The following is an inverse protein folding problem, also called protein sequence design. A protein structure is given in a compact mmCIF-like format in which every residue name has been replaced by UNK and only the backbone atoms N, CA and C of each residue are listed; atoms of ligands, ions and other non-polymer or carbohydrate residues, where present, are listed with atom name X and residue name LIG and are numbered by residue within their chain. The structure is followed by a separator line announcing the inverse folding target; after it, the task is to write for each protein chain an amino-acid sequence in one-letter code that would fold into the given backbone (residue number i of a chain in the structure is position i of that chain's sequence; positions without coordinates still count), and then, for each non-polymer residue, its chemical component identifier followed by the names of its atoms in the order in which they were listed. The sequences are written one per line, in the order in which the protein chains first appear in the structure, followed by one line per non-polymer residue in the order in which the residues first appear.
data_IF_381464783325
#
_entry.id   IF_381464783325
#
_cell.length_a   1.000
_cell.length_b   1.000
_cell.length_c   1.000
_cell.angle_alpha   90.00
_cell.angle_beta   90.00
_cell.angle_gamma   90.00
#
_symmetry.space_group_name_H-M   'P 1'
#
loop_
_entity.id
_entity.type
_entity.pdbx_description
1 polymer ?
#
# COMPACT_ATOMS: atom_id res chain seq x y z
N UNK A 1 -1.62 -7.02 16.29
CA UNK A 1 -2.41 -6.57 15.20
C UNK A 1 -3.68 -7.50 15.10
N UNK A 2 -2.93 -9.09 14.98
CA UNK A 2 -4.54 -9.64 15.05
C UNK A 2 -5.60 -9.80 15.83
N UNK A 3 -5.06 -9.95 17.45
CA UNK A 3 -6.23 -9.87 18.65
C UNK A 3 -7.05 -8.49 18.88
N UNK A 4 -6.12 -7.05 18.15
CA UNK A 4 -6.79 -6.10 17.85
C UNK A 4 -7.92 -5.99 17.04
N UNK A 5 -7.86 -6.88 15.54
CA UNK A 5 -8.30 -6.78 14.75
C UNK A 5 -10.04 -7.56 14.97
N UNK A 6 -9.63 -8.50 15.54
CA UNK A 6 -10.52 -9.08 16.28
C UNK A 6 -11.35 -8.70 17.57
N UNK A 7 -10.89 -8.14 18.02
CA UNK A 7 -11.29 -6.73 19.50
C UNK A 7 -12.10 -6.09 18.57
N UNK A 8 -11.60 -5.43 17.68
CA UNK A 8 -12.56 -4.59 16.92
C UNK A 8 -13.31 -4.61 16.06
N UNK A 9 -13.35 -6.51 15.97
CA UNK A 9 -14.86 -6.96 15.10
C UNK A 9 -15.68 -7.13 16.20
N UNK A 10 -15.70 -7.66 17.32
CA UNK A 10 -16.03 -7.83 18.48
C UNK A 10 -16.20 -9.53 18.60
N UNK A 11 -15.09 -10.21 18.05
CA UNK A 11 -15.17 -11.58 17.72
C UNK A 11 -13.92 -11.99 18.39
N UNK A 12 -13.86 -13.47 17.94
CA UNK A 12 -12.63 -14.35 18.78
C UNK A 12 -11.87 -15.27 17.56
N UNK A 13 -10.99 -15.95 17.71
CA UNK A 13 -10.07 -16.95 16.81
C UNK A 13 -10.98 -17.76 16.62
N UNK A 14 -12.12 -18.68 17.52
CA UNK A 14 -12.97 -19.30 17.21
C UNK A 14 -14.00 -19.08 16.55
N UNK A 15 -14.50 -17.71 16.16
CA UNK A 15 -15.26 -17.38 14.87
C UNK A 15 -14.37 -17.06 13.78
N UNK A 16 -13.28 -17.46 14.03
CA UNK A 16 -12.61 -17.41 12.31
C UNK A 16 -12.79 -18.81 11.71
N UNK A 17 -13.07 -18.83 10.08
CA UNK A 17 -13.16 -19.78 9.74
C UNK A 17 -12.03 -19.85 8.45
N UNK A 18 -11.05 -19.38 8.31
CA UNK A 18 -9.80 -19.51 8.21
C UNK A 18 -9.11 -18.10 7.90
N UNK A 19 -7.73 -18.10 8.09
CA UNK A 19 -6.58 -17.38 7.82
C UNK A 19 -5.75 -17.26 7.34
N UNK A 20 -5.15 -15.87 5.97
CA UNK A 20 -4.75 -15.52 5.21
C UNK A 20 -3.44 -14.62 5.72
N UNK A 21 -2.53 -15.29 5.41
CA UNK A 21 -0.98 -14.32 5.93
C UNK A 21 -0.26 -13.93 4.96
N UNK A 22 -0.06 -12.56 4.99
CA UNK A 22 1.04 -12.53 4.05
C UNK A 22 2.50 -12.23 5.00
N UNK A 23 3.57 -12.86 4.33
CA UNK A 23 5.08 -12.71 4.58
C UNK A 23 5.82 -12.76 3.69
N UNK A 24 7.23 -11.90 3.32
CA UNK A 24 7.76 -12.12 2.16
C UNK A 24 9.15 -12.62 2.59
N UNK A 25 9.93 -12.09 4.15
CA UNK A 25 10.97 -12.76 4.00
C UNK A 25 11.21 -13.99 4.99
N UNK A 26 10.32 -14.48 5.65
CA UNK A 26 9.78 -15.87 5.76
C UNK A 26 9.07 -16.72 5.24
N UNK A 27 9.10 -16.34 3.89
CA UNK A 27 7.73 -17.05 2.97
C UNK A 27 7.56 -18.43 3.11
N UNK A 28 8.87 -18.98 3.20
CA UNK A 28 8.78 -20.58 3.56
C UNK A 28 8.43 -20.98 5.00
N UNK A 29 8.73 -20.13 5.77
CA UNK A 29 8.44 -20.87 7.58
C UNK A 29 6.95 -20.45 7.68
N UNK A 30 5.97 -21.07 7.18
CA UNK A 30 4.69 -21.21 7.69
C UNK A 30 4.21 -20.01 8.49
N UNK A 31 4.80 -19.04 8.28
CA UNK A 31 4.38 -17.72 9.33
C UNK A 31 3.22 -17.41 9.74
N UNK A 32 1.96 -17.94 9.18
CA UNK A 32 0.78 -17.91 9.59
C UNK A 32 0.22 -18.90 10.38
N UNK A 33 0.87 -20.02 10.53
CA UNK A 33 0.54 -20.84 11.54
C UNK A 33 0.99 -20.51 12.54
N UNK A 34 2.44 -20.04 12.77
CA UNK A 34 3.04 -19.60 13.66
C UNK A 34 1.93 -18.71 14.40
N UNK A 35 1.41 -17.24 13.93
CA UNK A 35 0.45 -16.61 14.34
C UNK A 35 -0.53 -17.35 14.27
N UNK A 36 -1.29 -18.16 14.04
CA UNK A 36 -2.30 -19.15 14.57
C UNK A 36 -1.72 -19.53 15.86
N UNK A 37 -0.82 -19.77 16.28
CA UNK A 37 -0.03 -21.54 17.50
C UNK A 37 -0.13 -19.26 18.60
N UNK A 38 -0.28 -18.55 18.18
CA UNK A 38 0.42 -17.34 19.83
C UNK A 38 -1.35 -17.17 19.87
N UNK A 39 -2.31 -16.66 18.93
CA UNK A 39 -3.71 -16.49 19.11
C UNK A 39 -4.70 -17.28 19.28
N UNK A 40 -4.09 -18.57 19.27
CA UNK A 40 -5.27 -19.38 19.13
C UNK A 40 -5.55 -20.57 18.07
N UNK A 41 -4.72 -21.95 18.17
CA UNK A 41 -4.92 -23.21 17.59
C UNK A 41 -6.56 -23.99 17.88
N UNK A 42 -7.20 -22.90 16.76
CA UNK A 42 -8.22 -23.86 16.32
C UNK A 42 -8.31 -24.85 15.15
N UNK A 43 -7.46 -25.02 14.63
CA UNK A 43 -7.93 -26.05 13.57
C UNK A 43 -8.26 -25.59 11.77
N UNK A 44 -8.06 -24.06 11.67
CA UNK A 44 -8.82 -23.63 10.66
C UNK A 44 -7.94 -23.58 9.53
N UNK A 45 -8.29 -23.76 7.97
CA UNK A 45 -7.32 -23.32 7.29
C UNK A 45 -6.35 -22.30 7.17
N UNK A 46 -5.33 -22.24 7.02
CA UNK A 46 -4.22 -20.94 6.64
C UNK A 46 -3.66 -21.10 5.59
N UNK A 47 -3.43 -19.92 4.83
CA UNK A 47 -2.76 -19.80 3.28
C UNK A 47 -1.71 -18.58 3.52
N UNK A 48 -0.77 -18.91 3.61
CA UNK A 48 0.52 -18.01 3.06
C UNK A 48 0.74 -17.69 1.87
N UNK A 49 1.09 -15.96 1.89
CA UNK A 49 1.09 -15.52 0.73
C UNK A 49 2.28 -14.89 0.66
N UNK A 50 3.03 -14.65 -0.83
CA UNK A 50 4.66 -13.84 -0.99
C UNK A 50 3.56 -13.29 -2.46
N UNK A 51 4.06 -12.16 -2.50
CA UNK A 51 4.04 -11.14 -3.85
C UNK A 51 4.68 -10.23 -3.53
N UNK A 52 6.26 -10.15 -3.42
CA UNK A 52 6.89 -8.74 -3.13
C UNK A 52 6.36 -7.59 -2.15
N UNK A 53 6.26 -6.21 -2.60
CA UNK A 53 5.59 -5.53 -2.09
C UNK A 53 4.07 -5.56 -1.71
N UNK A 54 3.22 -6.30 -2.84
CA UNK A 54 1.80 -6.53 -2.63
C UNK A 54 1.57 -7.77 -2.10
N UNK A 55 2.55 -8.28 -0.55
CA UNK A 55 2.22 -9.32 -0.04
C UNK A 55 0.89 -9.17 0.53
N UNK A 56 0.71 -8.05 1.42
CA UNK A 56 -0.09 -7.98 2.40
C UNK A 56 -1.31 -7.53 1.59
N UNK A 57 -1.37 -7.09 0.38
CA UNK A 57 -2.46 -7.02 -0.28
C UNK A 57 -3.45 -7.90 -1.42
N UNK A 58 -2.33 -8.62 -1.05
CA UNK A 58 -2.92 -10.06 -1.84
C UNK A 58 -3.16 -11.26 -0.63
N UNK A 59 -2.62 -10.96 0.60
CA UNK A 59 -3.25 -12.00 1.41
C UNK A 59 -4.99 -11.36 1.74
N UNK A 60 -5.16 -10.11 1.62
CA UNK A 60 -6.18 -9.15 1.93
C UNK A 60 -7.37 -10.12 0.78
N UNK A 61 -6.76 -9.89 -0.34
CA UNK A 61 -7.59 -10.49 -1.89
C UNK A 61 -8.03 -11.64 -1.69
N UNK A 62 -6.92 -12.47 -1.24
CA UNK A 62 -7.67 -13.98 -1.42
C UNK A 62 -8.35 -14.40 -0.07
N UNK A 63 -8.32 -13.64 0.83
CA UNK A 63 -9.10 -13.41 2.11
C UNK A 63 -10.90 -13.07 1.91
N UNK A 64 -10.77 -12.08 1.17
CA UNK A 64 -11.91 -11.20 0.07
C UNK A 64 -12.61 -12.39 -0.72
N UNK A 65 -11.72 -12.75 -1.45
CA UNK A 65 -12.29 -13.67 -2.80
C UNK A 65 -13.08 -15.15 -1.90
N UNK A 66 -12.58 -15.37 -0.73
CA UNK A 66 -13.34 -16.50 -0.02
C UNK A 66 -14.28 -16.06 0.32
N UNK A 67 -14.42 -14.63 0.94
CA UNK A 67 -15.67 -14.68 1.20
C UNK A 67 -16.80 -14.09 -0.01
N UNK A 68 -16.37 -13.39 -0.62
CA UNK A 68 -17.05 -13.29 -1.82
C UNK A 68 -17.66 -14.53 -2.96
N UNK A 69 -16.85 -15.51 -3.31
CA UNK A 69 -17.13 -16.58 -3.33
C UNK A 69 -18.19 -17.79 -2.49
N UNK A 70 -18.34 -17.36 -0.89
CA UNK A 70 -19.70 -17.87 -0.07
C UNK A 70 -18.63 -19.09 0.48
N UNK A 71 -17.55 -19.05 0.26
CA UNK A 71 -16.46 -20.62 1.08
C UNK A 71 -16.47 -20.24 2.54
N UNK A 72 -16.20 -18.97 2.52
CA UNK A 72 -16.20 -18.68 3.94
C UNK A 72 -17.34 -17.20 4.47
N UNK A 73 -17.68 -17.53 5.64
CA UNK A 73 -18.44 -16.30 6.21
C UNK A 73 -17.49 -14.96 6.94
N UNK A 74 -16.62 -15.64 7.77
CA UNK A 74 -15.80 -14.85 8.50
C UNK A 74 -14.22 -15.52 8.46
N UNK A 75 -13.61 -14.09 7.74
CA UNK A 75 -11.91 -14.95 8.07
C UNK A 75 -10.93 -13.70 8.43
N UNK A 76 -10.21 -13.97 8.57
CA UNK A 76 -9.00 -13.23 8.92
C UNK A 76 -8.15 -13.19 8.15
N UNK A 77 -7.32 -11.44 7.58
CA UNK A 77 -6.41 -11.54 6.83
C UNK A 77 -5.06 -10.50 7.67
N UNK A 78 -4.04 -11.43 7.65
CA UNK A 78 -3.15 -10.83 8.71
C UNK A 78 -1.40 -10.93 7.64
N UNK A 79 -1.18 -9.39 7.77
CA UNK A 79 0.42 -9.18 7.23
C UNK A 79 1.59 -9.07 8.12
N UNK A 80 2.84 -9.23 8.38
CA UNK A 80 3.36 -9.00 9.32
C UNK A 80 4.63 -9.17 8.44
N UNK A 81 6.05 -8.46 8.49
CA UNK A 81 7.17 -8.16 8.03
C UNK A 81 8.07 -8.42 9.59
N UNK A 82 9.33 -9.36 9.10
CA UNK A 82 10.22 -8.83 10.04
C UNK A 82 11.82 -7.95 9.24
N UNK A 83 12.07 -7.33 9.23
CA UNK A 83 12.60 -6.26 7.57
C UNK A 83 13.77 -6.99 8.33
N UNK A 84 14.68 -6.59 9.62
CA UNK A 84 16.07 -6.65 9.81
C UNK A 84 16.76 -5.01 9.19
N UNK A 85 18.28 -5.64 9.36
CA UNK A 85 19.12 -4.61 8.35
C UNK A 85 19.24 -4.97 7.46
N UNK A 86 18.47 -4.76 6.53
CA UNK A 86 19.08 -4.73 4.96
C UNK A 86 18.14 -5.98 3.90
N UNK A 87 17.07 -6.07 4.11
CA UNK A 87 15.82 -6.57 3.01
C UNK A 87 15.76 -5.45 2.06
N UNK A 88 15.83 -4.28 2.21
CA UNK A 88 15.82 -3.53 0.86
C UNK A 88 17.47 -2.99 0.31
N UNK A 89 18.58 -3.12 1.06
CA UNK A 89 19.44 -2.74 0.62
C UNK A 89 20.69 -3.73 0.73
N UNK A 90 20.46 -5.10 0.61
CA UNK A 90 21.91 -6.28 0.47
C UNK A 90 21.12 -7.13 -0.26
N UNK A 91 21.72 -7.34 -1.48
CA UNK A 91 21.95 -8.91 -1.83
C UNK A 91 21.05 -9.70 -2.27
N UNK A 92 19.70 -9.68 -1.92
CA UNK A 92 18.77 -10.51 -2.50
C UNK A 92 18.83 -10.42 -4.06
N UNK A 93 19.64 -10.06 -4.97
CA UNK A 93 19.93 -10.08 -6.04
C UNK A 93 18.30 -10.95 -6.48
N UNK A 94 17.31 -10.39 -7.42
CA UNK A 94 16.23 -10.86 -8.32
C UNK A 94 16.80 -11.68 -8.83
N UNK A 95 17.15 -13.69 -8.51
CA UNK A 95 17.78 -14.13 -9.43
C UNK A 95 17.19 -14.77 -10.28
N UNK A 96 18.01 -14.62 -10.71
CA UNK A 96 17.29 -14.53 -12.64
C UNK A 96 16.93 -13.21 -13.44
N UNK A 97 17.54 -12.05 -13.17
CA UNK A 97 17.63 -10.67 -14.50
C UNK A 97 18.90 -11.06 -14.57
N UNK A 98 19.20 -10.76 -16.28
CA UNK A 98 20.04 -10.85 -16.98
C UNK A 98 20.93 -10.00 -16.40
N UNK A 99 22.43 -9.93 -16.71
CA UNK A 99 23.68 -9.26 -16.37
C UNK A 99 23.68 -8.49 -17.13
N UNK A 100 22.91 -7.90 -18.35
CA UNK A 100 22.67 -6.79 -19.20
C UNK A 100 21.32 -6.43 -18.68
N UNK A 101 20.56 -6.48 -17.88
CA UNK A 101 19.74 -5.79 -17.06
C UNK A 101 20.11 -4.91 -16.41
N UNK A 102 21.46 -5.01 -15.70
CA UNK A 102 22.06 -4.29 -14.55
C UNK A 102 22.82 -3.51 -14.81
N UNK A 103 22.84 -2.70 -16.19
CA UNK A 103 23.20 -1.38 -16.06
C UNK A 103 22.54 -0.44 -15.81
N UNK A 104 22.21 -0.38 -14.45
CA UNK A 104 21.57 0.52 -13.54
C UNK A 104 20.71 0.23 -12.62
N UNK A 105 19.50 -0.89 -12.69
CA UNK A 105 18.06 -1.32 -12.07
C UNK A 105 18.31 -2.37 -11.15
N UNK A 106 19.52 -3.38 -11.21
CA UNK A 106 19.44 -4.21 -10.34
C UNK A 106 18.51 -4.05 -8.76
N UNK A 107 18.74 -2.38 -8.57
CA UNK A 107 17.76 -2.51 -7.37
C UNK A 107 16.73 -1.66 -7.29
N UNK A 108 16.23 -1.99 -6.39
CA UNK A 108 14.94 -1.00 -6.39
C UNK A 108 14.93 0.81 -6.39
N UNK A 109 16.17 1.51 -5.39
CA UNK A 109 16.16 2.80 -5.79
C UNK A 109 16.48 3.30 -7.01
N UNK A 110 17.04 2.43 -8.12
CA UNK A 110 17.16 2.62 -9.41
C UNK A 110 16.08 2.80 -10.61
N UNK A 111 15.13 1.53 -9.95
CA UNK A 111 14.65 1.22 -10.88
C UNK A 111 13.18 2.66 -11.05
N UNK A 112 13.07 3.39 -9.73
CA UNK A 112 12.12 4.28 -9.18
C UNK A 112 12.45 5.74 -9.63
N UNK A 113 13.96 6.08 -8.91
CA UNK A 113 14.98 7.04 -9.81
C UNK A 113 15.11 7.32 -11.14
N UNK A 114 15.37 5.96 -12.35
CA UNK A 114 14.96 6.04 -13.53
C UNK A 114 13.45 6.26 -14.32
N UNK A 115 12.44 5.64 -13.84
CA UNK A 115 10.78 5.87 -13.99
C UNK A 115 10.48 7.59 -13.78
N UNK A 116 11.37 7.94 -12.27
CA UNK A 116 11.10 9.57 -12.10
C UNK A 116 12.19 10.54 -13.16
N UNK A 117 13.05 10.15 -13.25
CA UNK A 117 13.68 10.73 -14.47
C UNK A 117 13.11 10.84 -15.62
N UNK A 118 12.50 9.87 -16.34
CA UNK A 118 11.80 9.93 -17.54
C UNK A 118 10.78 10.66 -17.66
N UNK A 119 9.91 10.62 -16.02
CA UNK A 119 9.09 11.24 -16.18
C UNK A 119 9.39 13.02 -16.45
N UNK A 120 10.31 13.29 -15.65
CA UNK A 120 11.06 14.80 -15.27
C UNK A 120 11.37 15.19 -17.07
N UNK A 121 11.85 14.30 -17.63
CA UNK A 121 12.28 14.41 -18.87
C UNK A 121 11.43 14.73 -20.18
N UNK A 122 9.88 13.58 -19.38
CA UNK A 122 8.61 14.16 -20.17
C UNK A 122 7.66 15.45 -19.71
N UNK A 123 7.91 15.46 -19.10
CA UNK A 123 6.60 16.70 -18.39
C UNK A 123 7.57 17.72 -18.02
N UNK A 124 8.65 17.71 -17.16
CA UNK A 124 9.35 19.05 -16.73
C UNK A 124 9.29 18.57 -15.18
N UNK A 125 9.05 17.44 -14.36
CA UNK A 125 8.50 17.54 -13.02
C UNK A 125 9.59 17.70 -12.24
N UNK A 126 10.24 18.47 -11.34
CA UNK A 126 11.63 19.03 -10.92
C UNK A 126 11.91 18.02 -9.57
N UNK A 127 12.94 18.11 -9.17
CA UNK A 127 13.99 17.62 -7.68
C UNK A 127 12.75 18.03 -6.71
N UNK A 128 12.85 19.17 -7.05
CA UNK A 128 12.12 20.11 -5.61
C UNK A 128 10.87 19.35 -5.46
N UNK A 129 9.82 18.92 -6.72
CA UNK A 129 8.45 18.56 -6.86
C UNK A 129 8.53 17.10 -5.82
N UNK A 130 10.12 16.40 -6.08
CA UNK A 130 9.61 14.49 -5.63
C UNK A 130 10.26 15.46 -4.37
N UNK A 131 11.03 15.83 -4.04
CA UNK A 131 11.20 16.30 -2.23
C UNK A 131 10.19 16.70 -1.57
N UNK A 132 8.90 17.59 -1.99
CA UNK A 132 8.21 18.00 -1.47
C UNK A 132 7.05 16.68 -0.97
N UNK A 133 6.74 16.15 -1.78
CA UNK A 133 6.04 13.97 -2.13
C UNK A 133 6.71 13.98 -0.04
N UNK A 134 8.11 13.87 -0.04
CA UNK A 134 8.62 13.56 1.41
C UNK A 134 8.64 14.56 2.10
N UNK A 135 8.34 15.86 2.66
CA UNK A 135 8.25 16.71 3.03
C UNK A 135 6.49 16.49 3.80
N UNK A 136 5.43 16.47 2.73
CA UNK A 136 4.37 15.82 2.93
C UNK A 136 3.94 15.25 3.96
N UNK A 137 4.78 13.63 3.23
CA UNK A 137 4.60 12.26 4.44
C UNK A 137 5.09 12.28 5.56
N UNK A 138 6.03 13.05 5.66
CA UNK A 138 6.76 13.24 6.88
C UNK A 138 6.07 14.20 8.14
N UNK A 139 5.02 15.32 7.53
CA UNK A 139 4.19 16.27 8.09
C UNK A 139 2.84 14.95 8.20
N UNK A 140 2.45 14.52 7.84
CA UNK A 140 1.03 13.86 7.66
C UNK A 140 1.85 12.80 8.95
N UNK A 141 3.06 12.23 9.19
CA UNK A 141 3.17 11.34 9.95
C UNK A 141 3.30 11.90 11.60
N UNK A 142 3.81 13.22 11.79
CA UNK A 142 3.50 14.14 13.19
C UNK A 142 2.29 13.45 13.89
N UNK A 143 1.53 13.56 12.63
CA UNK A 143 -0.02 13.20 13.02
C UNK A 143 -0.64 11.99 13.23
N UNK A 144 0.09 11.06 13.16
CA UNK A 144 -0.55 9.46 13.20
C UNK A 144 0.33 9.21 14.22
N UNK A 145 0.12 8.45 15.49
CA UNK A 145 1.10 8.24 16.31
C UNK A 145 1.42 6.36 15.85
N UNK A 146 1.40 5.67 14.65
CA UNK A 146 1.72 4.42 14.45
C UNK A 146 2.77 4.75 13.67
N UNK A 147 3.20 5.87 13.11
CA UNK A 147 4.37 6.01 11.86
C UNK A 147 5.84 6.09 12.96
N UNK A 148 6.69 4.93 12.54
CA UNK A 148 8.14 5.21 12.49
C UNK A 148 8.31 6.57 13.09
N UNK A 149 8.48 7.35 12.17
CA UNK A 149 8.92 8.64 12.05
C UNK A 149 7.70 9.88 12.77
N UNK A 150 7.57 10.68 13.48
CA UNK A 150 6.72 11.25 13.82
C UNK A 150 7.47 13.04 13.98
N UNK A 151 8.17 13.51 12.97
CA UNK A 151 9.06 14.62 13.14
C UNK A 151 8.92 15.13 11.90
N UNK A 152 8.48 16.27 11.80
CA UNK A 152 8.97 17.68 10.41
C UNK A 152 10.45 17.57 10.27
N UNK A 153 10.09 17.77 8.46
CA UNK A 153 11.29 17.54 8.03
C UNK A 153 11.49 18.37 7.28
N UNK A 154 11.86 19.43 7.43
CA UNK A 154 12.00 20.46 6.18
C UNK A 154 12.53 20.36 4.65
N UNK A 155 12.24 20.66 3.51
CA UNK A 155 12.46 21.08 2.64
C UNK A 155 14.06 20.64 2.00
N UNK A 156 14.41 21.68 2.15
CA UNK A 156 16.01 21.93 2.41
C UNK A 156 16.84 20.38 2.99
N UNK A 157 16.14 20.20 4.08
CA UNK A 157 17.24 18.73 4.61
C UNK A 157 16.66 17.59 3.80
N UNK A 158 15.33 17.46 3.26
CA UNK A 158 15.48 16.62 2.55
C UNK A 158 15.94 16.09 1.27
N UNK A 159 16.28 17.67 0.78
CA UNK A 159 16.67 17.94 -0.45
C UNK A 159 18.36 17.70 -0.53
N UNK A 160 19.25 18.31 0.77
CA UNK A 160 20.38 18.27 1.01
C UNK A 160 21.05 16.88 1.73
N UNK A 161 19.83 15.48 1.92
CA UNK A 161 20.01 14.36 2.36
C UNK A 161 21.24 13.48 1.88
N UNK A 162 21.45 12.32 1.88
CA UNK A 162 22.38 11.68 1.39
C UNK A 162 21.53 11.13 0.02
N UNK A 163 22.44 11.36 -1.32
CA UNK A 163 21.91 10.84 -2.62
C UNK A 163 21.83 9.33 -2.82
N UNK A 164 20.73 8.60 -2.50
CA UNK A 164 20.84 7.44 -2.93
C UNK A 164 20.98 6.88 -4.01
N UNK A 165 20.11 7.09 -5.04
CA UNK A 165 19.81 7.38 -6.70
C UNK A 165 19.11 8.50 -7.28
N UNK A 166 19.86 9.12 -7.97
CA UNK A 166 18.75 10.88 -8.23
C UNK A 166 18.03 10.08 -8.86
N UNK A 167 16.64 11.26 -8.58
CA UNK A 167 16.59 11.99 -7.49
C UNK A 167 16.15 11.62 -6.27
N UNK A 168 16.48 10.69 -5.90
CA UNK A 168 15.88 10.21 -4.78
C UNK A 168 17.14 9.95 -3.70
N UNK A 169 16.58 10.84 -2.73
CA UNK A 169 17.50 11.22 -1.31
C UNK A 169 17.29 10.36 -0.43
N UNK A 170 18.00 10.01 0.85
CA UNK A 170 17.97 9.16 1.86
C UNK A 170 16.21 9.16 2.53
N UNK A 171 16.24 10.39 2.67
CA UNK A 171 14.84 11.08 3.26
C UNK A 171 13.65 10.71 2.32
N UNK A 172 13.63 10.46 1.03
CA UNK A 172 13.21 10.00 -0.34
C UNK A 172 12.51 8.82 -0.44
N UNK A 173 13.36 7.54 0.16
CA UNK A 173 12.92 6.45 0.33
C UNK A 173 12.09 5.87 1.32
N UNK A 174 11.27 4.84 1.09
CA UNK A 174 10.28 4.04 2.06
C UNK A 174 11.66 3.50 3.62
N UNK A 175 11.24 3.79 4.58
CA UNK A 175 11.32 3.07 6.18
C UNK A 175 11.38 1.99 5.98
N UNK A 176 12.64 0.70 6.11
CA UNK A 176 12.88 -0.44 6.68
C UNK A 176 11.98 -0.22 8.21
N UNK A 177 11.50 -1.21 8.12
CA UNK A 177 10.85 -1.25 9.69
C UNK A 177 10.26 -3.07 9.83
N UNK A 178 10.14 -2.94 10.96
CA UNK A 178 9.40 -4.21 11.37
C UNK A 178 7.90 -3.94 11.70
N UNK A 179 6.87 -4.79 11.20
CA UNK A 179 5.30 -4.50 11.61
C UNK A 179 4.49 -5.15 11.23
N UNK A 180 3.41 -5.55 11.43
CA UNK A 180 2.03 -5.93 11.63
C UNK A 180 0.61 -5.15 11.44
N UNK A 181 -0.05 -6.11 10.28
CA UNK A 181 -1.35 -5.53 10.30
C UNK A 181 -2.65 -6.18 9.92
N UNK A 182 -4.12 -6.25 10.36
CA UNK A 182 -4.58 -7.07 10.08
C UNK A 182 -6.16 -6.77 10.24
N UNK A 183 -7.16 -7.43 9.31
CA UNK A 183 -8.36 -7.10 9.14
C UNK A 183 -9.29 -8.23 8.95
N UNK A 184 -10.14 -8.08 9.92
CA UNK A 184 -11.58 -9.13 9.97
C UNK A 184 -11.92 -8.89 8.64
N UNK A 185 -12.28 -9.86 7.96
CA UNK A 185 -13.65 -10.08 6.87
C UNK A 185 -14.73 -10.75 7.46
N UNK A 186 -15.67 -10.33 6.73
CA UNK A 186 -17.33 -10.74 6.79
C UNK A 186 -18.10 -10.86 5.51
N UNK A 187 -18.88 -11.92 5.40
CA UNK A 187 -19.79 -11.37 3.64
C UNK A 187 -20.95 -10.59 4.77
N UNK A 188 -21.41 -9.98 3.99
CA UNK A 188 -22.53 -8.97 4.34
C UNK A 188 -23.79 -9.68 5.14
N UNK A 189 -24.09 -11.03 4.65
CA UNK A 189 -25.34 -11.93 5.25
C UNK A 189 -24.56 -11.34 6.90
N UNK A 190 -23.31 -11.68 7.14
CA UNK A 190 -23.03 -11.93 8.83
C UNK A 190 -22.91 -10.88 9.23
N UNK A 191 -22.22 -9.66 8.39
CA UNK A 191 -22.61 -8.50 9.36
C UNK A 191 -23.75 -8.14 9.40
N UNK A 192 -24.36 -8.38 9.04
CA UNK A 192 -26.32 -7.77 9.21
C UNK A 192 -26.46 -8.96 10.59
N UNK A 193 -26.18 -10.04 10.79
CA UNK A 193 -26.60 -10.92 11.86
C UNK A 193 -26.02 -10.52 12.87
N UNK A 194 -24.85 -9.83 12.90
CA UNK A 194 -24.01 -9.60 13.76
C UNK A 194 -23.88 -7.91 14.49
N UNK A 195 -24.84 -7.16 13.99
CA UNK A 195 -24.98 -5.81 13.84
C UNK A 195 -23.55 -5.13 13.70
N UNK A 196 -22.91 -5.22 12.91
CA UNK A 196 -21.85 -4.76 12.64
C UNK A 196 -21.88 -3.05 12.24
N UNK A 197 -22.33 -2.40 12.83
CA UNK A 197 -22.62 -1.16 12.40
C UNK A 197 -21.41 -0.36 11.69
N UNK A 198 -20.12 -0.43 12.00
CA UNK A 198 -19.17 0.08 11.91
C UNK A 198 -18.38 -0.99 11.06
N UNK A 199 -18.93 -1.45 10.37
CA UNK A 199 -18.02 -2.15 9.48
C UNK A 199 -18.11 -1.16 7.77
N UNK A 200 -17.08 -1.61 7.15
CA UNK A 200 -16.51 -1.03 6.00
C UNK A 200 -17.02 -2.06 4.82
N UNK A 201 -17.35 -1.55 3.63
CA UNK A 201 -17.25 -2.37 2.38
C UNK A 201 -16.31 -2.14 0.95
N UNK A 202 -16.21 -3.52 1.03
CA UNK A 202 -15.08 -3.51 0.14
C UNK A 202 -15.88 -3.55 -1.48
N UNK A 203 -15.32 -2.53 -1.98
CA UNK A 203 -16.28 -2.57 -3.30
C UNK A 203 -15.50 -3.27 -4.62
N UNK A 204 -14.12 -3.05 -4.21
CA UNK A 204 -13.31 -3.77 -5.23
C UNK A 204 -12.23 -3.94 -4.64
N UNK A 205 -11.46 -5.26 -4.86
CA UNK A 205 -10.25 -5.79 -5.06
C UNK A 205 -9.64 -7.04 -5.82
N UNK A 206 -8.67 -6.03 -6.48
CA UNK A 206 -8.15 -6.49 -7.85
C UNK A 206 -6.45 -6.89 -7.40
N UNK A 207 -6.20 -7.25 -8.05
CA UNK A 207 -4.55 -8.11 -8.25
C UNK A 207 -3.98 -8.35 -9.41
N UNK A 208 -3.22 -7.74 -10.13
CA UNK A 208 -2.77 -7.70 -11.38
C UNK A 208 -1.70 -8.23 -11.42
N UNK A 209 -0.86 -8.88 -12.30
CA UNK A 209 0.05 -8.73 -13.15
C UNK A 209 0.65 -7.41 -14.32
N UNK A 210 1.95 -7.46 -15.10
CA UNK A 210 2.25 -6.83 -16.12
C UNK A 210 1.34 -7.55 -17.72
N UNK A 211 0.62 -6.99 -18.08
CA UNK A 211 0.11 -6.85 -19.25
C UNK A 211 1.68 -7.39 -20.43
N UNK A 212 0.97 -8.25 -21.39
CA UNK A 212 2.28 -8.47 -22.41
C UNK A 212 2.30 -7.31 -23.41
N UNK A 213 3.42 -7.15 -23.15
CA UNK A 213 3.62 -5.85 -24.78
C UNK A 213 5.08 -6.25 -25.24
N UNK A 214 5.19 -5.83 -26.38
CA UNK A 214 6.42 -5.80 -26.94
C UNK A 214 7.92 -4.56 -26.47
N UNK A 215 8.09 -4.82 -25.26
CA UNK A 215 9.00 -3.75 -24.37
C UNK A 215 10.30 -4.60 -24.13
N UNK A 216 10.90 -3.37 -24.40
CA UNK A 216 12.13 -3.87 -23.46
C UNK A 216 12.06 -4.13 -22.45
N UNK A 217 11.99 -5.93 -21.48
CA UNK A 217 12.20 -5.97 -20.97
C UNK A 217 13.11 -5.56 -19.06
N UNK A 218 14.54 -4.78 -19.50
CA UNK A 218 15.22 -4.05 -18.96
C UNK A 218 15.18 -3.75 -17.73
N UNK A 219 14.11 -2.90 -17.71
CA UNK A 219 13.10 -1.91 -16.84
C UNK A 219 11.91 -2.84 -16.45
N UNK A 220 11.59 -2.52 -15.19
CA UNK A 220 10.23 -2.95 -15.02
C UNK A 220 9.34 -1.66 -14.79
N UNK A 221 8.14 -1.97 -15.82
CA UNK A 221 6.83 -1.00 -16.38
C UNK A 221 6.31 -0.98 -15.10
N UNK A 222 6.50 0.23 -14.04
CA UNK A 222 5.36 0.12 -13.10
C UNK A 222 4.32 1.02 -13.22
N UNK A 223 4.22 2.21 -14.27
CA UNK A 223 2.94 2.59 -14.90
C UNK A 223 1.91 1.58 -15.50
N UNK A 224 2.48 0.42 -16.52
CA UNK A 224 1.12 -0.22 -17.02
C UNK A 224 0.60 -1.24 -16.23
N UNK A 225 0.99 -1.99 -15.53
CA UNK A 225 0.47 -2.47 -14.48
C UNK A 225 -0.61 -1.96 -13.26
N UNK A 226 -0.12 -0.49 -12.78
CA UNK A 226 -0.86 -0.04 -12.14
C UNK A 226 -2.40 0.91 -12.63
N UNK A 227 -1.84 1.66 -14.07
CA UNK A 227 -3.15 1.72 -14.98
C UNK A 227 -4.33 0.57 -14.91
N UNK A 228 -3.40 -0.48 -15.33
CA UNK A 228 -4.81 -1.67 -15.63
C UNK A 228 -5.34 -2.25 -14.61
N UNK A 229 -4.10 -1.91 -13.26
CA UNK A 229 -5.29 -2.45 -12.24
C UNK A 229 -5.82 -1.03 -11.73
N UNK A 230 -5.59 -0.16 -11.78
CA UNK A 230 -7.18 1.03 -11.18
C UNK A 230 -8.08 0.99 -12.36
N UNK A 231 -7.94 0.94 -13.76
CA UNK A 231 -8.88 0.58 -14.57
C UNK A 231 -9.88 -0.63 -14.08
N UNK A 232 -9.45 -1.84 -13.77
CA UNK A 232 -9.95 -2.65 -13.16
C UNK A 232 -10.89 -2.20 -12.03
N UNK A 233 -10.21 -2.02 -11.16
CA UNK A 233 -10.70 -1.32 -9.45
C UNK A 233 -11.84 -0.51 -9.73
N UNK A 234 -11.70 0.14 -10.50
CA UNK A 234 -12.99 1.80 -10.80
C UNK A 234 -13.99 0.55 -12.21
N UNK A 235 -13.90 -0.25 -12.43
CA UNK A 235 -14.92 -1.03 -13.16
C UNK A 235 -15.63 -1.83 -12.25
N UNK A 236 -14.86 -2.71 -11.53
CA UNK A 236 -15.54 -3.37 -10.31
C UNK A 236 -16.30 -2.94 -9.60
N UNK A 237 -15.76 -1.52 -9.07
CA UNK A 237 -16.62 -0.76 -7.92
C UNK A 237 -17.62 -0.01 -8.25
N UNK A 238 -17.52 0.19 -9.61
CA UNK A 238 -18.73 1.37 -10.46
C UNK A 238 -18.74 2.31 -10.13
N UNK A 239 -17.43 2.89 -9.85
CA UNK A 239 -17.40 4.60 -9.53
C UNK A 239 -15.64 4.92 -10.48
N UNK A 240 -15.62 6.23 -10.69
CA UNK A 240 -14.18 7.02 -11.30
C UNK A 240 -13.63 7.72 -10.48
N UNK A 241 -12.13 7.79 -10.97
CA UNK A 241 -11.12 8.90 -9.80
C UNK A 241 -11.51 9.67 -9.49
N UNK A 242 -12.84 10.62 -9.63
CA UNK A 242 -13.06 11.63 -9.19
C UNK A 242 -14.26 11.49 -7.76
N UNK A 243 -14.88 9.79 -7.43
CA UNK A 243 -15.31 9.85 -6.77
C UNK A 243 -14.49 9.49 -5.35
N UNK A 244 -13.38 9.04 -5.51
CA UNK A 244 -12.20 9.07 -4.45
C UNK A 244 -11.99 9.82 -3.04
N UNK A 245 -12.17 9.71 -2.27
CA UNK A 245 -11.71 10.83 -1.25
C UNK A 245 -10.34 10.83 -0.44
N UNK A 246 -10.09 9.93 -0.37
CA UNK A 246 -8.54 9.55 0.34
C UNK A 246 -8.01 8.15 -0.76
N UNK A 247 -6.44 8.39 -0.63
CA UNK A 247 -5.76 7.34 -1.53
C UNK A 247 -4.84 7.27 -0.09
N UNK A 248 -4.22 5.68 0.20
CA UNK A 248 -3.14 5.09 0.68
C UNK A 248 -2.47 4.54 -0.28
N UNK A 249 -1.25 5.27 -0.92
CA UNK A 249 -0.85 4.36 -2.32
C UNK A 249 0.78 4.11 -2.12
N UNK A 250 1.82 3.21 -2.50
CA UNK A 250 2.82 2.89 -2.59
C UNK A 250 4.05 3.70 -3.03
N UNK A 251 4.33 4.82 -2.09
CA UNK A 251 5.59 5.71 -1.97
C UNK A 251 6.66 5.19 -1.77
N UNK A 252 6.99 3.83 -2.26
CA UNK A 252 8.56 3.25 -1.94
C UNK A 252 9.38 3.81 -1.88
N UNK A 253 8.71 5.47 -3.03
CA UNK A 253 10.15 6.46 -2.88
C UNK A 253 9.32 7.67 -3.26
N UNK A 254 9.70 8.89 -3.31
CA UNK A 254 9.26 10.01 -3.44
C UNK A 254 8.80 10.05 -4.82
N UNK A 255 9.62 9.84 -5.93
CA UNK A 255 9.17 9.66 -7.76
C UNK A 255 8.20 8.45 -7.66
N UNK A 256 8.23 7.35 -7.06
CA UNK A 256 6.81 6.87 -7.04
C UNK A 256 5.34 7.46 -6.83
N UNK A 257 5.25 8.00 -5.65
CA UNK A 257 4.05 8.83 -5.28
C UNK A 257 3.52 9.40 -6.44
N UNK A 258 4.58 10.84 -7.03
CA UNK A 258 4.02 11.51 -8.15
C UNK A 258 3.78 10.56 -9.30
N UNK A 259 4.35 9.20 -10.17
CA UNK A 259 4.03 8.45 -10.97
C UNK A 259 2.37 8.18 -10.69
N UNK A 260 2.75 7.78 -9.27
CA UNK A 260 0.91 6.83 -9.02
C UNK A 260 -0.05 7.90 -8.97
N UNK A 261 0.17 8.95 -8.76
CA UNK A 261 -1.61 10.08 -9.16
C UNK A 261 -1.84 10.05 -10.16
N UNK A 262 -0.49 10.29 -11.40
CA UNK A 262 -1.52 10.35 -13.60
C UNK A 262 -1.71 8.34 -13.01
N UNK A 263 -1.13 7.74 -12.49
CA UNK A 263 -1.49 5.94 -12.75
C UNK A 263 -3.16 5.71 -12.05
N UNK A 264 -3.40 6.08 -11.01
CA UNK A 264 -4.67 6.33 -10.26
C UNK A 264 -5.19 7.38 -11.05
N UNK A 265 -5.15 7.70 -11.86
CA UNK A 265 -6.41 8.77 -12.74
C UNK A 265 -6.81 10.01 -11.79
N UNK A 266 -5.90 10.56 -10.78
CA UNK A 266 -6.07 11.41 -9.84
C UNK A 266 -5.84 12.77 -10.27
N UNK A 267 -5.11 12.70 -11.82
CA UNK A 267 -4.83 13.93 -12.59
C UNK A 267 -4.29 13.26 -14.21
N UNK A 268 -4.02 13.87 -14.79
CA UNK A 268 -3.73 14.19 -16.21
C UNK A 268 -2.08 13.58 -16.38
N UNK A 269 -1.57 12.65 -17.34
CA UNK A 269 -0.03 12.83 -17.57
C UNK A 269 0.44 14.04 -17.61
N UNK A 270 1.85 14.41 -16.99
CA UNK A 270 2.64 15.30 -16.81
C UNK A 270 1.61 16.54 -15.37
N UNK A 271 0.21 16.45 -14.94
CA UNK A 271 -0.25 17.10 -14.32
C UNK A 271 0.12 17.25 -12.46
N UNK A 272 0.75 15.91 -12.07
CA UNK A 272 1.02 15.22 -11.07
C UNK A 272 2.48 16.30 -10.18
N UNK A 273 3.42 16.85 -10.70
CA UNK A 273 4.15 18.17 -10.15
C UNK A 273 3.16 19.39 -9.67
N UNK A 274 2.71 19.72 -10.76
CA UNK A 274 1.56 20.54 -9.73
C UNK A 274 0.73 20.13 -8.95
N UNK A 275 -0.03 18.63 -8.64
CA UNK A 275 -0.52 18.87 -7.86
C UNK A 275 -0.09 18.95 -6.09
N UNK A 276 0.98 18.34 -6.01
CA UNK A 276 2.43 18.34 -4.83
C UNK A 276 2.64 20.52 -4.74
N UNK A 277 2.86 21.12 -6.16
CA UNK A 277 2.78 22.22 -5.36
C UNK A 277 1.27 22.94 -4.53
N UNK A 278 0.43 22.71 -5.60
CA UNK A 278 -0.79 23.57 -5.40
C UNK A 278 -1.32 22.72 -3.66
N UNK A 279 -0.77 21.58 -3.44
CA UNK A 279 -1.05 20.91 -1.89
C UNK A 279 -2.72 20.26 -2.12
N UNK A 280 -2.80 19.75 -3.41
CA UNK A 280 -3.63 18.99 -3.83
C UNK A 280 -3.48 17.60 -3.02
N UNK A 281 -3.01 17.07 -3.04
CA UNK A 281 -2.32 15.75 -2.04
C UNK A 281 -2.52 15.83 -0.75
N UNK A 282 -2.36 17.06 -0.07
CA UNK A 282 -1.82 16.97 1.18
C UNK A 282 -3.69 16.71 2.35
N UNK A 283 -3.36 17.26 3.45
CA UNK A 283 -4.60 16.91 4.26
C UNK A 283 -5.52 18.27 4.32
N UNK A 284 -6.82 18.26 4.02
CA UNK A 284 -7.29 18.85 3.45
C UNK A 284 -7.29 19.48 2.23
N UNK A 285 -6.40 18.94 1.47
CA UNK A 285 -6.89 19.08 -0.32
C UNK A 285 -7.51 18.66 -0.78
N UNK A 286 -7.72 18.59 -2.36
CA UNK A 286 -8.52 18.50 -3.00
C UNK A 286 -8.99 16.85 -2.88
N UNK A 287 -7.91 15.83 -2.68
CA UNK A 287 -7.64 14.31 -2.79
C UNK A 287 -6.70 14.12 -1.89
N UNK A 288 -7.26 13.69 -0.27
CA UNK A 288 -5.49 13.62 0.42
C UNK A 288 -5.20 12.42 -0.02
N UNK A 289 -3.28 12.28 -0.49
CA UNK A 289 -2.92 10.81 -0.26
C UNK A 289 -1.66 10.74 1.18
N UNK A 290 -1.47 9.48 0.93
CA UNK A 290 -0.79 9.09 2.18
C UNK A 290 -0.61 9.98 3.47
N UNK A 291 -2.16 9.85 3.86
CA UNK A 291 -2.31 10.72 5.53
C UNK A 291 -1.83 10.17 6.48
N UNK A 292 -1.38 8.40 6.10
CA UNK A 292 -0.63 8.09 7.17
C UNK A 292 0.80 8.42 7.67
N UNK A 293 0.84 9.27 6.67
CA UNK A 293 2.95 9.48 6.95
C UNK A 293 3.37 8.70 5.32
N UNK A 294 2.73 7.73 4.56
CA UNK A 294 2.91 7.33 3.73
C UNK A 294 4.11 6.14 4.11
N UNK A 295 4.59 5.56 3.57
CA UNK A 295 5.81 4.63 3.25
C UNK A 295 7.30 5.23 3.78
N UNK A 296 7.01 6.38 3.11
CA UNK A 296 8.41 7.70 3.64
C UNK A 296 8.48 7.64 4.77
N UNK A 297 7.31 7.74 5.60
CA UNK A 297 7.94 8.03 7.14
C UNK A 297 6.53 7.41 7.85
N UNK A 298 5.68 6.62 7.83
CA UNK A 298 5.13 5.83 8.37
C UNK A 298 5.74 4.63 8.25
N UNK A 299 6.50 4.00 7.48
CA UNK A 299 7.03 2.62 6.98
C UNK A 299 6.37 1.78 6.63
N UNK A 300 7.69 1.18 5.47
CA UNK A 300 7.12 -0.30 4.85
C UNK A 300 7.57 -1.91 5.68
N UNK A 301 6.58 -2.02 6.07
CA UNK A 301 6.96 -3.88 6.52
C UNK A 301 6.18 -4.44 5.28
N UNK A 302 7.24 -4.86 4.47
CA UNK A 302 6.41 -5.44 2.94
C UNK A 302 5.54 -6.22 3.09
N UNK A 303 5.52 -7.57 3.85
CA UNK A 303 4.04 -8.02 4.03
C UNK A 303 3.12 -7.45 5.00
N UNK A 304 3.07 -6.51 5.82
CA UNK A 304 1.94 -5.70 6.27
C UNK A 304 1.58 -4.39 5.14
N UNK A 305 2.03 -3.72 5.02
CA UNK A 305 1.86 -2.80 4.08
C UNK A 305 0.21 -2.88 3.22
N UNK A 306 -0.12 -3.71 2.54
CA UNK A 306 -1.09 -3.52 1.60
C UNK A 306 -2.21 -3.83 2.57
N UNK A 307 -2.35 -4.51 4.09
CA UNK A 307 -3.31 -4.11 5.12
C UNK A 307 -3.19 -3.04 6.44
N UNK A 308 -2.15 -2.29 6.17
CA UNK A 308 -1.50 -1.40 7.24
C UNK A 308 -2.16 -0.01 6.15
N UNK A 309 -2.47 -0.08 5.12
CA UNK A 309 -2.98 0.60 4.29
C UNK A 309 -4.78 0.42 3.87
N UNK A 310 -5.09 -0.64 4.04
CA UNK A 310 -6.53 -0.60 4.16
C UNK A 310 -7.17 -0.39 5.83
N UNK A 311 -5.97 -0.60 6.77
CA UNK A 311 -6.77 -0.23 8.44
C UNK A 311 -6.71 1.41 8.30
N UNK A 312 -5.80 1.95 7.43
CA UNK A 312 -5.81 3.52 7.65
C UNK A 312 -6.85 4.12 6.61
N UNK A 313 -7.26 3.45 5.29
CA UNK A 313 -8.52 3.82 4.83
C UNK A 313 -9.95 3.52 5.37
N UNK A 314 -9.53 2.31 6.16
CA UNK A 314 -11.10 2.21 7.03
C UNK A 314 -11.09 3.22 8.58
N UNK A 315 -10.04 3.34 8.74
CA UNK A 315 -10.24 4.32 10.57
C UNK A 315 -11.04 5.49 9.83
N UNK A 316 -10.29 6.10 8.54
CA UNK A 316 -10.75 7.49 7.92
C UNK A 316 -12.40 7.21 7.55
N UNK A 317 -12.90 6.21 6.96
CA UNK A 317 -13.70 5.99 6.29
C UNK A 317 -15.12 5.81 7.45
N UNK A 318 -14.42 5.44 8.66
CA UNK A 318 -15.48 5.22 10.12
C UNK A 318 -15.72 6.58 10.83
N UNK A 319 -14.66 7.39 10.30
CA UNK A 319 -14.26 9.15 10.93
C UNK A 319 -13.70 8.46 12.18
N UNK A 320 -12.93 8.28 12.42
CA UNK A 320 -11.75 7.56 13.89
C UNK A 320 -10.61 7.49 13.66
N UNK A 321 -9.69 8.88 12.28
CA UNK A 321 -8.70 9.31 12.47
C UNK A 321 -8.12 10.39 12.84
N UNK A 322 -8.91 10.66 14.14
CA UNK A 322 -8.14 12.10 14.97
C UNK A 322 -7.89 13.09 14.37
N UNK A 323 -6.78 13.67 14.56
CA UNK A 323 -5.94 14.55 13.80
C UNK A 323 -5.94 14.60 12.25
N UNK A 324 -5.42 13.78 11.66
CA UNK A 324 -5.28 13.28 10.52
C UNK A 324 -6.78 13.11 9.62
N UNK A 325 -7.64 13.04 10.11
CA UNK A 325 -9.37 12.71 9.55
C UNK A 325 -9.58 13.59 8.37
N UNK A 326 -9.61 12.68 7.17
CA UNK A 326 -10.43 13.08 5.79
C UNK A 326 -11.94 13.10 5.82
N UNK A 327 -12.29 14.31 6.01
CA UNK A 327 -13.48 14.69 6.33
C UNK A 327 -14.57 14.40 4.79
N UNK A 328 -15.58 13.80 5.12
CA UNK A 328 -16.67 13.93 3.93
C UNK A 328 -16.15 12.47 3.23
N UNK A 329 -15.36 11.79 3.25
CA UNK A 329 -14.56 10.59 2.36
C UNK A 329 -15.93 9.32 2.41
N UNK A 330 -16.49 9.14 1.46
CA UNK A 330 -17.19 8.13 0.96
C UNK A 330 -16.26 6.76 0.43
N UNK A 331 -15.65 6.83 -0.10
CA UNK A 331 -15.09 6.15 -1.13
C UNK A 331 -13.41 6.53 -0.58
N UNK A 332 -12.72 5.48 -0.11
CA UNK A 332 -11.20 5.08 0.07
C UNK A 332 -10.46 4.55 -1.21
N UNK A 333 -9.55 4.54 -1.34
CA UNK A 333 -8.21 3.22 -1.99
C UNK A 333 -7.21 3.12 -1.32
N UNK A 334 -6.82 2.01 -1.61
CA UNK A 334 -5.56 1.66 -0.90
C UNK A 334 -4.53 1.14 -2.65
N UNK A 335 -3.31 1.17 -2.94
CA UNK A 335 -2.87 0.67 -3.77
C UNK A 335 -0.88 0.39 -3.49
N UNK A 336 -0.60 -1.27 -3.66
CA UNK A 336 0.57 -1.14 -3.63
C UNK A 336 1.09 -2.09 -4.63
N UNK A 337 2.03 -1.57 -4.87
CA UNK A 337 2.97 -2.48 -6.25
C UNK A 337 4.07 -3.32 -5.81
N UNK A 338 3.87 -5.05 -6.16
CA UNK A 338 5.11 -5.53 -5.67
C UNK A 338 6.01 -5.57 -7.10
N UNK A 339 7.43 -4.90 -6.97
CA UNK A 339 8.42 -4.83 -8.07
C UNK A 339 8.88 -6.74 -8.44
N UNK A 340 8.65 -6.70 -9.43
CA UNK A 340 8.78 -8.08 -10.25
C UNK A 340 7.05 -8.21 -10.89
N UNK A 341 6.26 -7.60 -11.29
CA UNK A 341 4.99 -7.76 -11.72
C UNK A 341 4.03 -7.36 -10.78
N UNK A 342 3.59 -7.50 -9.78
CA UNK A 342 2.40 -7.51 -9.30
C UNK A 342 1.55 -6.20 -8.91
N UNK A 343 0.14 -5.86 -8.56
CA UNK A 343 -0.08 -4.81 -8.39
C UNK A 343 -1.54 -4.79 -7.87
N UNK A 344 -1.73 -4.84 -6.35
CA UNK A 344 -2.64 -4.91 -5.68
C UNK A 344 -3.25 -3.19 -5.42
N UNK A 345 -4.84 -3.19 -5.64
CA UNK A 345 -5.99 -2.30 -5.60
C UNK A 345 -7.21 -2.50 -5.01
N UNK A 346 -7.27 -1.70 -3.65
CA UNK A 346 -8.67 -2.44 -2.93
C UNK A 346 -9.51 -0.77 -2.94
N UNK A 347 -10.63 -1.14 -3.26
CA UNK A 347 -11.38 0.33 -2.58
C UNK A 347 -12.73 -0.21 -2.01
N UNK A 348 -12.66 0.65 -1.17
CA UNK A 348 -13.18 0.70 0.22
C UNK A 348 -14.52 1.49 0.31
N UNK A 349 -15.71 1.12 0.88
CA UNK A 349 -16.37 2.08 0.60
C UNK A 349 -17.43 2.60 2.49
N UNK A 350 -17.55 3.40 2.90
CA UNK A 350 -18.22 3.97 3.99
C UNK A 350 -19.93 3.20 3.74
N UNK A 351 -20.14 2.40 4.88
CA UNK A 351 -21.56 2.25 4.66
C UNK A 351 -22.16 2.83 5.47
N UNK A 352 -23.65 3.33 5.41
CA UNK A 352 -24.55 4.35 5.75
C UNK A 352 -25.19 3.96 7.08
#
# INVERSE_FOLDING_TARGET
AALMALDDAGLTIQDMQALYCGNLGQASAMVGQRVLQEIGQTGIGVVNCANACATGATAFREAWMSVKAGVNDVVLAVGVEQMGKGLLGGGGGAAGIPKEGLLGSGTMPAVFAEAGMEHSRNYGTTFEQFAKVSVKNHHHSTLNPKAMYQIETPLETVMNAEMISYPNTKLMCSVNVDGAAAAVLVSEKKARELGMARAVRVKASVLTSDPYSDRDLVMPDVNAVTRRAAAQAYEMAGIGPEDIGLVELHDCFATAEILHYENLGLCKDGEAGRMIDDGEVALGGRIPVNVSGGLLSKGHPLGATGIANIYEVSTHLRGEADKRQVEGARFGMTHVIGLGSACGIHILEKVA
#
